data_IF_549176056135
#
_entry.id   IF_549176056135
#
_cell.length_a   1.000
_cell.length_b   1.000
_cell.length_c   1.000
_cell.angle_alpha   90.00
_cell.angle_beta   90.00
_cell.angle_gamma   90.00
#
_symmetry.space_group_name_H-M   'P 1'
#
loop_
_entity.id
_entity.type
_entity.pdbx_description
1 polymer ?
#
# COMPACT_ATOMS: atom_id res chain seq x y z
N UNK A 1 12.57 -19.90 -3.81
CA UNK A 1 12.04 -18.77 -4.53
C UNK A 1 10.60 -18.40 -4.37
N UNK A 2 10.61 -18.51 -3.32
CA UNK A 2 9.12 -17.28 -3.10
C UNK A 2 8.74 -16.61 -1.99
N UNK A 3 10.37 -16.67 -1.24
CA UNK A 3 10.40 -15.64 -0.07
C UNK A 3 11.50 -14.18 -1.06
N UNK A 4 12.12 -14.11 -1.85
CA UNK A 4 12.63 -13.09 -2.19
C UNK A 4 11.59 -12.36 -3.20
N UNK A 5 10.47 -12.77 -3.36
CA UNK A 5 9.43 -11.91 -4.61
C UNK A 5 8.75 -10.77 -3.45
N UNK A 6 8.36 -12.12 -1.96
CA UNK A 6 7.27 -11.09 -1.11
C UNK A 6 8.35 -10.15 -0.22
N UNK A 7 9.79 -10.28 -0.31
CA UNK A 7 10.51 -9.05 -0.13
C UNK A 7 10.81 -8.08 -0.42
N UNK A 8 10.90 -8.24 -1.87
CA UNK A 8 10.96 -7.09 -2.58
C UNK A 8 9.82 -6.56 -3.15
N UNK A 9 8.61 -6.67 -2.94
CA UNK A 9 7.08 -6.53 -2.85
C UNK A 9 6.66 -5.62 -1.83
N UNK A 10 7.91 -5.85 -0.44
CA UNK A 10 7.19 -5.57 0.80
C UNK A 10 8.12 -4.13 0.92
N UNK A 11 9.52 -3.93 0.24
CA UNK A 11 10.61 -2.72 0.28
C UNK A 11 9.89 -2.22 -0.81
N UNK A 12 9.09 -2.55 -2.19
CA UNK A 12 8.58 -1.58 -3.48
C UNK A 12 7.82 -0.79 -2.89
N UNK A 13 6.79 -1.26 -1.80
CA UNK A 13 5.46 -0.45 -1.33
C UNK A 13 5.84 0.09 0.37
N UNK A 14 7.06 -0.15 0.86
CA UNK A 14 7.73 0.87 2.19
C UNK A 14 8.01 2.07 1.48
N UNK A 15 8.91 1.72 0.15
CA UNK A 15 9.54 2.89 -0.39
C UNK A 15 8.63 3.88 -0.60
N UNK A 16 7.52 3.67 -1.78
CA UNK A 16 6.50 4.32 -1.94
C UNK A 16 5.86 5.21 -1.00
N UNK A 17 5.73 4.20 0.07
CA UNK A 17 4.64 4.49 1.08
C UNK A 17 5.70 6.14 1.63
N UNK A 18 6.55 5.85 1.83
CA UNK A 18 7.93 7.06 2.52
C UNK A 18 7.54 8.08 1.36
N UNK A 19 8.00 8.07 0.31
CA UNK A 19 8.53 9.33 -0.76
C UNK A 19 6.97 9.95 -0.92
N UNK A 20 5.91 9.21 -1.13
CA UNK A 20 4.20 9.90 -0.64
C UNK A 20 4.72 10.89 0.83
N UNK A 21 4.47 10.13 1.27
CA UNK A 21 4.84 10.84 2.82
C UNK A 21 5.60 12.14 3.19
N UNK A 22 6.59 11.69 2.79
CA UNK A 22 8.03 13.50 2.84
C UNK A 22 6.84 13.99 1.71
N UNK A 23 6.86 13.59 0.67
CA UNK A 23 6.60 14.74 -0.41
C UNK A 23 4.98 15.32 0.56
N UNK A 24 4.13 14.78 0.83
CA UNK A 24 2.64 15.17 1.68
C UNK A 24 3.28 16.16 2.97
N UNK A 25 4.46 16.11 3.39
CA UNK A 25 4.55 16.66 4.60
C UNK A 25 5.54 18.11 3.82
N UNK A 26 6.47 18.07 3.15
CA UNK A 26 7.09 19.33 2.04
C UNK A 26 5.80 20.46 1.81
N UNK A 27 4.68 20.14 1.73
CA UNK A 27 3.76 20.65 0.58
C UNK A 27 2.87 21.76 1.38
N UNK A 28 2.31 21.39 3.09
CA UNK A 28 1.23 22.08 3.75
C UNK A 28 1.39 22.86 5.14
N UNK A 29 2.92 23.24 5.11
CA UNK A 29 3.47 23.76 6.41
C UNK A 29 2.12 24.84 7.52
N UNK A 30 1.23 25.02 6.80
CA UNK A 30 0.34 25.48 8.03
C UNK A 30 -1.05 24.76 8.61
N UNK A 31 -1.32 24.10 8.21
CA UNK A 31 -2.69 23.38 8.41
C UNK A 31 -2.08 21.83 9.29
N UNK A 32 -1.15 21.60 9.52
CA UNK A 32 -0.27 20.30 9.79
C UNK A 32 0.24 19.78 10.84
N UNK A 33 0.14 20.32 11.56
CA UNK A 33 0.12 19.70 13.04
C UNK A 33 -0.02 18.48 13.85
N UNK A 34 -1.56 18.12 13.87
CA UNK A 34 -2.31 16.97 13.63
C UNK A 34 -1.77 15.50 12.45
N UNK A 35 -1.88 16.44 11.64
CA UNK A 35 -1.18 15.37 10.55
C UNK A 35 0.35 14.98 10.62
N UNK A 36 1.03 15.87 11.21
CA UNK A 36 2.37 15.24 11.09
C UNK A 36 2.35 14.29 12.28
N UNK A 37 1.80 14.58 13.51
CA UNK A 37 1.27 13.30 14.65
C UNK A 37 0.99 12.33 14.02
N UNK A 38 -0.38 12.19 13.50
CA UNK A 38 -1.07 11.37 12.76
C UNK A 38 -0.14 10.72 12.34
N UNK A 39 0.91 11.03 11.02
CA UNK A 39 1.97 10.85 10.28
C UNK A 39 2.98 9.75 11.07
N UNK A 40 3.32 10.39 12.03
CA UNK A 40 4.22 9.78 13.17
C UNK A 40 4.17 8.54 13.52
N UNK A 41 2.68 8.40 14.04
CA UNK A 41 1.94 7.07 14.38
C UNK A 41 1.67 5.71 13.19
N UNK A 42 1.27 6.67 12.50
CA UNK A 42 1.13 6.02 11.30
C UNK A 42 2.86 5.38 10.70
N UNK A 43 3.89 6.15 10.86
CA UNK A 43 5.15 4.67 10.81
C UNK A 43 5.44 4.08 12.01
N UNK A 44 5.06 4.68 13.35
CA UNK A 44 5.00 3.83 14.45
C UNK A 44 4.39 2.40 14.07
N UNK A 45 3.25 2.41 13.92
CA UNK A 45 2.71 1.26 13.36
C UNK A 45 3.12 0.31 12.51
N UNK A 46 3.22 0.75 10.93
CA UNK A 46 4.05 -0.02 10.05
C UNK A 46 5.43 -0.68 10.23
N UNK A 47 6.00 0.61 11.63
CA UNK A 47 7.92 0.00 11.84
C UNK A 47 7.16 -1.45 13.06
N UNK A 48 6.09 -1.61 13.57
CA UNK A 48 5.38 -2.40 14.15
C UNK A 48 4.94 -3.16 13.31
N UNK A 49 4.19 -3.34 12.49
CA UNK A 49 3.75 -4.39 11.61
C UNK A 49 4.54 -5.03 10.68
N UNK A 50 5.89 -4.31 10.25
CA UNK A 50 7.32 -4.62 9.86
C UNK A 50 7.90 -5.99 10.86
N UNK A 51 8.25 -5.40 11.86
CA UNK A 51 9.06 -6.01 12.59
C UNK A 51 8.00 -7.90 13.19
N UNK A 52 6.54 -7.61 13.16
CA UNK A 52 6.05 -8.84 13.46
C UNK A 52 6.11 -9.40 12.51
N UNK A 53 5.83 -9.32 10.95
CA UNK A 53 6.28 -9.77 10.04
C UNK A 53 7.32 -10.49 9.91
N UNK A 54 8.45 -9.43 10.27
CA UNK A 54 10.09 -10.46 10.17
C UNK A 54 9.97 -11.66 11.25
N UNK A 55 9.50 -11.50 12.28
CA UNK A 55 9.03 -12.26 13.27
C UNK A 55 8.86 -13.75 13.28
N UNK A 56 7.49 -13.28 12.56
CA UNK A 56 6.40 -14.43 11.94
C UNK A 56 7.01 -15.31 10.81
N UNK A 57 7.91 -14.61 10.12
CA UNK A 57 8.70 -15.29 8.88
C UNK A 57 9.76 -16.15 9.64
N UNK A 58 10.17 -15.30 10.51
CA UNK A 58 11.45 -16.39 11.41
C UNK A 58 11.10 -17.94 12.01
N UNK A 59 9.95 -17.59 12.62
CA UNK A 59 8.95 -18.53 13.59
C UNK A 59 8.47 -19.80 12.44
N UNK A 60 7.99 -19.50 11.10
CA UNK A 60 6.94 -20.07 10.18
C UNK A 60 7.98 -21.37 9.25
N UNK A 61 9.31 -20.92 9.65
CA UNK A 61 10.12 -22.27 9.22
C UNK A 61 10.06 -23.36 10.23
N UNK A 62 9.51 -23.01 11.86
CA UNK A 62 9.27 -24.54 12.39
C UNK A 62 7.98 -24.41 12.97
N UNK A 63 7.23 -23.04 12.59
CA UNK A 63 5.62 -23.23 13.09
C UNK A 63 4.63 -23.36 12.17
N UNK A 64 4.12 -24.56 11.73
CA UNK A 64 3.58 -24.99 11.02
C UNK A 64 2.11 -23.81 10.91
N UNK A 65 1.98 -24.02 12.18
CA UNK A 65 0.27 -22.82 12.30
C UNK A 65 0.86 -21.10 11.63
N UNK A 66 2.59 -20.87 11.97
CA UNK A 66 2.97 -19.77 11.67
C UNK A 66 3.19 -19.88 9.95
N UNK A 67 3.34 -20.57 9.30
CA UNK A 67 3.53 -21.02 8.24
C UNK A 67 1.89 -20.43 7.34
N UNK A 68 1.00 -21.20 8.21
CA UNK A 68 -0.53 -21.17 7.63
C UNK A 68 -1.01 -19.90 8.04
N UNK A 69 -0.84 -19.28 8.46
CA UNK A 69 -1.81 -17.45 8.93
C UNK A 69 -0.99 -16.65 8.02
N UNK A 70 0.14 -16.90 7.65
CA UNK A 70 1.21 -16.02 7.14
C UNK A 70 1.02 -15.91 5.08
N UNK A 71 0.46 -17.32 5.26
CA UNK A 71 -0.21 -18.05 3.73
C UNK A 71 -1.10 -17.02 3.40
N UNK A 72 -2.13 -17.42 4.65
CA UNK A 72 -3.76 -16.64 4.57
C UNK A 72 -3.66 -15.10 4.35
N UNK A 73 -2.57 -14.33 5.19
CA UNK A 73 -2.49 -13.13 5.39
C UNK A 73 -2.03 -12.87 3.82
N UNK A 74 -1.16 -13.36 2.97
CA UNK A 74 -0.63 -13.12 1.65
C UNK A 74 -1.56 -13.21 1.00
N UNK A 75 -2.69 -14.04 1.07
CA UNK A 75 -3.98 -14.25 0.09
C UNK A 75 -4.52 -13.26 0.04
N UNK A 76 -5.10 -12.84 0.94
CA UNK A 76 -6.19 -11.58 1.67
C UNK A 76 -5.37 -10.28 0.94
N UNK A 77 -4.18 -10.19 1.56
CA UNK A 77 -3.13 -9.09 0.57
C UNK A 77 -3.70 -8.78 -0.83
N UNK A 78 -3.15 -9.97 -1.55
CA UNK A 78 -3.46 -10.08 -3.01
C UNK A 78 -5.03 -9.53 -3.50
N UNK A 79 -5.60 -10.54 -2.67
CA UNK A 79 -7.34 -10.12 -3.27
C UNK A 79 -8.21 -8.68 -3.37
N UNK A 80 -6.69 -7.66 -1.89
CA UNK A 80 -7.32 -6.72 -1.29
C UNK A 80 -6.57 -5.54 -2.65
N UNK A 81 -5.63 -6.23 -2.91
CA UNK A 81 -5.00 -5.43 -4.29
C UNK A 81 -5.35 -5.18 -5.35
N UNK A 82 -5.97 -6.72 -5.74
CA UNK A 82 -6.30 -7.01 -7.32
C UNK A 82 -7.84 -5.72 -7.05
N UNK A 83 -9.02 -5.86 -5.88
CA UNK A 83 -9.90 -5.11 -5.91
C UNK A 83 -9.55 -3.93 -6.16
N UNK A 84 -8.34 -3.45 -5.77
CA UNK A 84 -7.84 -1.71 -6.07
C UNK A 84 -7.61 -1.62 -7.46
N UNK A 85 -6.93 -2.31 -8.27
CA UNK A 85 -6.92 -2.23 -9.34
C UNK A 85 -7.74 -2.38 -10.06
N UNK A 86 -8.94 -3.00 -10.00
CA UNK A 86 -10.12 -3.17 -10.67
C UNK A 86 -10.67 -1.95 -10.10
N UNK A 87 -10.71 -0.82 -9.19
CA UNK A 87 -11.33 0.12 -8.82
C UNK A 87 -10.85 1.08 -9.68
N UNK A 88 -9.34 1.23 -9.89
CA UNK A 88 -8.74 2.50 -10.93
C UNK A 88 -9.17 1.97 -12.15
N UNK A 89 -8.98 0.90 -12.43
CA UNK A 89 -9.37 0.90 -14.06
C UNK A 89 -10.64 1.44 -14.07
N UNK A 90 -11.65 1.09 -13.43
CA UNK A 90 -13.02 1.47 -13.65
C UNK A 90 -13.41 3.13 -13.69
N UNK A 91 -12.22 3.78 -12.68
CA UNK A 91 -12.53 5.02 -12.47
C UNK A 91 -11.52 5.63 -13.64
N UNK A 92 -10.11 5.16 -14.32
CA UNK A 92 -9.94 5.68 -15.54
C UNK A 92 -11.00 5.61 -17.08
N UNK A 93 -11.46 4.40 -16.75
CA UNK A 93 -12.50 4.49 -18.07
C UNK A 93 -13.41 5.11 -17.86
N UNK A 94 -14.64 5.74 -16.76
CA UNK A 94 -15.19 6.77 -16.70
C UNK A 94 -14.81 7.95 -16.92
N UNK A 95 -13.36 8.29 -16.64
CA UNK A 95 -12.66 9.88 -17.08
C UNK A 95 -12.59 9.74 -18.34
N UNK A 96 -12.23 8.98 -18.60
CA UNK A 96 -11.81 8.72 -20.22
C UNK A 96 -13.22 8.66 -21.08
N UNK A 97 -14.18 8.63 -20.35
CA UNK A 97 -15.45 8.85 -21.62
C UNK A 97 -16.08 10.31 -21.46
N UNK A 98 -15.91 10.94 -19.90
CA UNK A 98 -15.78 12.18 -19.74
C UNK A 98 -14.92 13.58 -20.75
N UNK A 99 -13.68 12.80 -20.74
CA UNK A 99 -12.69 13.45 -21.50
C UNK A 99 -13.24 13.22 -22.66
N UNK A 100 -13.89 12.43 -23.61
CA UNK A 100 -14.31 12.06 -24.96
C UNK A 100 -15.30 12.60 -25.20
N UNK A 101 -16.28 13.23 -24.59
CA UNK A 101 -17.48 14.21 -24.87
C UNK A 101 -17.10 15.30 -24.82
N UNK A 102 -16.23 15.77 -23.88
CA UNK A 102 -15.45 17.35 -23.89
C UNK A 102 -15.20 17.85 -24.71
N UNK A 103 -15.02 17.09 -25.63
CA UNK A 103 -13.54 17.52 -27.12
C UNK A 103 -15.07 17.36 -28.46
N UNK A 104 -16.27 17.18 -28.38
CA UNK A 104 -17.09 17.16 -29.43
C UNK A 104 -17.66 18.47 -29.12
N UNK A 105 -17.79 19.28 -28.50
CA UNK A 105 -17.96 20.88 -28.61
C UNK A 105 -17.42 21.98 -28.88
N UNK A 106 -17.12 21.85 -29.52
CA UNK A 106 -15.95 22.96 -30.58
C UNK A 106 -16.76 23.09 -31.78
N UNK A 107 -17.81 23.59 -31.87
CA UNK A 107 -18.29 24.62 -33.19
C UNK A 107 -17.21 26.17 -33.53
#
# INVERSE_FOLDING_TARGET
>A
MAGEVAALLASGFVSIAKDKLGSAIAEQASLLWNFGVDLEDMMVVFETISAVLEDAERRSVKEKLVQLWLKRLKDVALDISDLLEDYQDTSDQANAKIHGERRGWKI
#
